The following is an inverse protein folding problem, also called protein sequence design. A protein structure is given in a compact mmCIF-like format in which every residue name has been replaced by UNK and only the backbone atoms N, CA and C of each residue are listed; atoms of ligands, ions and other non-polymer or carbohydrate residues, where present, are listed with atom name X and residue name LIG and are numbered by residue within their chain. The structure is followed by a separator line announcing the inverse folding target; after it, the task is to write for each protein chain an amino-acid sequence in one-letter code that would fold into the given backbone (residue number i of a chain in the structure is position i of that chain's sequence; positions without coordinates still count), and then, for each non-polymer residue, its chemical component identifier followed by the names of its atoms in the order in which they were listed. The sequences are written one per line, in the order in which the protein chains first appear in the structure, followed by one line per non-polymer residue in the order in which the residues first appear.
data_IF_068072264994
#
_entry.id   IF_068072264994
#
_cell.length_a   1.000
_cell.length_b   1.000
_cell.length_c   1.000
_cell.angle_alpha   90.00
_cell.angle_beta   90.00
_cell.angle_gamma   90.00
#
_symmetry.space_group_name_H-M   'P 1'
#
loop_
_entity.id
_entity.type
_entity.pdbx_description
1 polymer ?
#
# COMPACT_ATOMS: atom_id res chain seq x y z
N UNK A 1 -41.55 -45.95 18.22
CA UNK A 1 -41.11 -44.90 19.50
C UNK A 1 -39.11 -44.52 19.49
N UNK A 2 -39.66 -43.34 19.53
CA UNK A 2 -38.46 -42.30 19.73
C UNK A 2 -36.90 -42.91 19.70
N UNK A 3 -36.04 -43.06 18.90
CA UNK A 3 -34.46 -43.10 18.58
C UNK A 3 -34.33 -41.63 18.87
N UNK A 4 -33.62 -41.54 20.03
CA UNK A 4 -33.19 -40.35 20.63
C UNK A 4 -32.05 -39.29 20.04
N UNK A 5 -32.61 -37.84 19.80
CA UNK A 5 -31.76 -37.12 19.11
C UNK A 5 -30.63 -36.72 20.61
N UNK A 6 -29.61 -37.34 19.53
CA UNK A 6 -28.11 -37.49 20.51
C UNK A 6 -28.17 -36.00 19.68
N UNK A 7 -28.10 -34.96 20.54
CA UNK A 7 -27.86 -33.61 20.12
C UNK A 7 -26.34 -33.60 20.46
N UNK A 8 -25.07 -34.26 19.89
CA UNK A 8 -23.95 -33.65 20.77
C UNK A 8 -23.53 -32.37 20.72
N UNK A 9 -23.22 -31.32 21.71
CA UNK A 9 -23.09 -30.05 21.72
C UNK A 9 -21.59 -29.18 21.01
N UNK A 10 -21.04 -30.32 21.02
CA UNK A 10 -19.93 -29.63 20.74
C UNK A 10 -19.33 -29.54 19.15
N UNK A 11 -19.70 -30.33 18.28
CA UNK A 11 -19.51 -30.12 16.67
C UNK A 11 -19.65 -28.66 16.18
N UNK A 12 -18.25 -27.92 16.81
CA UNK A 12 -18.08 -26.87 15.82
C UNK A 12 -17.08 -26.96 14.22
N UNK A 13 -18.04 -26.64 13.50
CA UNK A 13 -17.17 -27.06 11.90
C UNK A 13 -16.16 -26.07 12.24
N UNK A 14 -15.11 -26.56 12.01
CA UNK A 14 -13.94 -25.69 11.74
C UNK A 14 -13.93 -24.90 10.48
N UNK A 15 -14.92 -23.59 10.36
CA UNK A 15 -15.10 -23.19 8.70
C UNK A 15 -13.44 -22.97 8.62
N UNK A 16 -12.68 -23.32 7.76
CA UNK A 16 -11.62 -22.82 7.08
C UNK A 16 -12.05 -21.58 6.30
N UNK A 17 -11.66 -20.36 6.91
CA UNK A 17 -11.71 -19.12 5.84
C UNK A 17 -10.12 -18.23 6.11
N UNK A 18 -9.97 -17.97 4.80
CA UNK A 18 -9.11 -17.02 4.50
C UNK A 18 -9.17 -15.81 4.28
N UNK A 19 -8.55 -14.79 4.78
CA UNK A 19 -9.35 -13.44 4.72
C UNK A 19 -7.96 -13.04 2.99
N UNK A 20 -8.37 -12.08 1.94
CA UNK A 20 -7.66 -11.80 1.13
C UNK A 20 -7.68 -10.07 1.92
N UNK A 21 -6.33 -9.94 1.35
CA UNK A 21 -6.01 -8.38 1.68
C UNK A 21 -6.06 -7.45 0.37
N UNK A 22 -5.99 -6.70 0.17
CA UNK A 22 -6.06 -5.36 -1.26
C UNK A 22 -5.35 -4.46 -0.75
N UNK A 23 -4.05 -4.21 -0.98
CA UNK A 23 -3.10 -3.68 -0.56
C UNK A 23 -2.72 -2.29 -1.49
N UNK A 24 -3.59 -2.27 -2.19
CA UNK A 24 -3.91 -1.61 -3.84
C UNK A 24 -5.59 -0.57 -3.98
N UNK A 25 -5.35 0.36 -4.41
CA UNK A 25 -6.40 1.27 -4.27
C UNK A 25 -7.35 1.30 -5.63
N UNK A 26 -7.15 0.06 -6.28
CA UNK A 26 -8.28 0.05 -7.16
C UNK A 26 -8.68 -1.79 -6.73
N UNK A 27 -10.11 -2.07 -7.16
CA UNK A 27 -10.46 -3.33 -6.94
C UNK A 27 -10.12 -4.16 -7.71
N UNK A 28 -9.60 -5.46 -6.99
CA UNK A 28 -9.12 -6.19 -7.81
C UNK A 28 -10.44 -7.72 -7.72
N UNK A 29 -10.39 -8.32 -9.13
CA UNK A 29 -11.37 -8.90 -9.51
C UNK A 29 -10.88 -10.66 -9.66
N UNK A 30 -10.67 -11.24 -8.83
CA UNK A 30 -10.26 -12.62 -8.90
C UNK A 30 -11.18 -13.83 -9.50
N UNK A 31 -10.80 -14.53 -10.60
CA UNK A 31 -11.79 -15.32 -11.09
C UNK A 31 -10.98 -16.77 -10.69
N UNK A 32 -12.26 -17.56 -10.04
CA UNK A 32 -11.88 -19.17 -10.02
C UNK A 32 -12.94 -20.33 -10.40
N UNK A 33 -13.06 -21.23 -10.35
CA UNK A 33 -13.74 -22.07 -10.85
C UNK A 33 -15.62 -21.73 -10.80
N UNK A 34 -15.28 -20.93 -11.97
CA UNK A 34 -16.08 -20.20 -12.19
C UNK A 34 -17.18 -18.77 -11.59
N UNK A 35 -16.44 -18.80 -10.57
CA UNK A 35 -16.59 -17.67 -9.56
C UNK A 35 -16.14 -16.26 -9.73
N UNK A 36 -16.41 -15.42 -9.56
CA UNK A 36 -16.35 -14.25 -9.52
C UNK A 36 -15.95 -13.47 -8.28
N UNK A 37 -14.98 -13.25 -7.27
CA UNK A 37 -14.45 -12.42 -5.97
C UNK A 37 -13.91 -11.24 -6.60
N UNK A 38 -14.66 -10.45 -5.38
CA UNK A 38 -14.11 -8.51 -6.15
C UNK A 38 -13.33 -8.22 -4.56
N UNK A 39 -12.50 -7.90 -4.54
CA UNK A 39 -11.50 -7.59 -3.31
C UNK A 39 -12.20 -6.28 -3.25
N UNK A 40 -12.25 -5.36 -2.62
CA UNK A 40 -12.37 -4.05 -2.10
C UNK A 40 -10.69 -3.17 -2.43
N UNK A 41 -10.84 -1.86 -2.63
CA UNK A 41 -9.49 -0.86 -2.35
C UNK A 41 -9.13 -1.09 -1.17
N UNK A 42 -7.89 -1.05 -1.10
CA UNK A 42 -7.46 -0.59 0.57
C UNK A 42 -8.17 0.18 1.73
N UNK A 43 -8.77 1.34 0.87
CA UNK A 43 -9.45 1.84 1.94
C UNK A 43 -10.66 2.08 1.89
N UNK A 44 -11.51 0.96 1.27
CA UNK A 44 -12.97 0.57 1.35
C UNK A 44 -12.98 -1.02 2.36
N UNK A 45 -13.98 -0.35 2.97
CA UNK A 45 -14.86 -1.53 3.36
C UNK A 45 -16.13 -2.17 2.87
N UNK A 46 -15.43 -3.44 2.08
CA UNK A 46 -16.51 -4.50 1.63
C UNK A 46 -17.60 -4.73 2.00
N UNK A 47 -18.77 -5.47 1.60
CA UNK A 47 -20.01 -5.78 2.27
C UNK A 47 -19.47 -7.30 3.24
N UNK A 48 -18.52 -8.04 3.20
CA UNK A 48 -17.92 -8.82 4.10
C UNK A 48 -16.37 -8.61 4.31
N UNK A 49 -16.41 -7.82 4.94
CA UNK A 49 -14.99 -7.35 5.52
C UNK A 49 -14.15 -8.13 6.51
N UNK A 50 -13.32 -8.69 6.15
CA UNK A 50 -12.62 -9.47 7.55
C UNK A 50 -12.72 -8.71 8.82
N UNK A 51 -12.78 -9.42 9.98
CA UNK A 51 -13.23 -8.16 11.51
C UNK A 51 -11.02 -8.56 12.40
N UNK A 52 -10.51 -7.32 12.26
CA UNK A 52 -9.80 -7.62 13.27
C UNK A 52 -9.88 -8.20 14.70
N UNK A 53 -8.88 -7.98 15.49
CA UNK A 53 -8.99 -8.93 16.65
C UNK A 53 -9.85 -8.40 17.91
N UNK A 54 -10.04 -6.98 17.72
CA UNK A 54 -11.16 -5.91 18.60
C UNK A 54 -12.40 -6.02 17.76
N UNK A 55 -12.67 -6.62 16.81
CA UNK A 55 -13.58 -6.91 15.94
C UNK A 55 -13.94 -5.59 15.02
N UNK A 56 -13.04 -4.36 14.65
CA UNK A 56 -13.33 -3.53 13.89
C UNK A 56 -13.27 -4.34 12.48
N UNK A 57 -13.70 -3.77 11.60
CA UNK A 57 -14.17 -4.23 10.07
C UNK A 57 -12.70 -3.70 9.26
N UNK A 58 -11.94 -4.67 9.00
CA UNK A 58 -10.42 -4.48 7.75
C UNK A 58 -11.08 -3.67 6.39
N UNK A 59 -11.03 -2.24 6.43
CA UNK A 59 -10.87 -2.39 4.81
C UNK A 59 -9.36 -3.14 3.66
N UNK A 60 -10.56 -2.83 2.71
CA UNK A 60 -9.43 -3.84 1.21
C UNK A 60 -9.54 -5.16 1.47
N UNK A 61 -10.67 -6.08 2.48
CA UNK A 61 -10.49 -7.39 2.68
C UNK A 61 -12.03 -7.75 2.10
N UNK A 62 -11.43 -9.33 1.63
CA UNK A 62 -12.66 -10.37 1.47
C UNK A 62 -12.59 -11.40 2.08
N UNK A 63 -13.30 -12.07 2.46
CA UNK A 63 -13.17 -13.45 3.06
C UNK A 63 -13.87 -14.44 2.41
N UNK A 64 -12.96 -15.33 1.97
CA UNK A 64 -13.13 -16.54 1.18
C UNK A 64 -13.10 -17.71 2.40
N UNK A 65 -14.39 -18.41 2.36
CA UNK A 65 -14.93 -19.26 3.28
C UNK A 65 -15.53 -20.29 2.78
N UNK A 66 -14.88 -21.85 3.32
CA UNK A 66 -15.33 -23.07 2.98
C UNK A 66 -16.79 -23.12 3.08
N UNK A 67 -17.88 -22.95 2.27
CA UNK A 67 -19.11 -23.47 2.42
C UNK A 67 -19.04 -24.87 2.51
N UNK A 68 -19.79 -25.24 3.73
CA UNK A 68 -20.21 -26.53 3.70
C UNK A 68 -21.66 -26.91 3.02
N UNK A 69 -21.05 -26.82 1.75
CA UNK A 69 -22.26 -27.02 0.29
C UNK A 69 -23.18 -28.32 1.39
N UNK A 70 -24.15 -28.35 2.04
CA UNK A 70 -25.03 -29.11 2.10
C UNK A 70 -25.53 -28.97 0.36
N UNK A 71 -25.38 -30.63 0.00
CA UNK A 71 -25.83 -31.39 -1.20
C UNK A 71 -26.79 -30.35 -1.94
N UNK A 72 -27.25 -30.06 -3.14
CA UNK A 72 -28.72 -29.76 -3.72
C UNK A 72 -29.69 -30.98 -2.79
N UNK A 73 -30.42 -30.39 -1.93
CA UNK A 73 -31.35 -31.20 -1.40
C UNK A 73 -30.81 -30.62 0.26
N UNK A 74 -30.33 -29.93 0.64
CA UNK A 74 -30.29 -29.38 1.92
C UNK A 74 -30.23 -30.58 3.33
N UNK A 75 -29.13 -31.25 3.24
CA UNK A 75 -28.47 -32.42 4.08
C UNK A 75 -27.54 -31.35 5.03
N UNK A 76 -28.01 -31.16 6.47
CA UNK A 76 -26.99 -30.79 7.62
C UNK A 76 -25.72 -31.74 7.64
N UNK A 77 -24.59 -31.31 7.40
CA UNK A 77 -23.34 -31.98 7.06
C UNK A 77 -23.12 -32.98 8.16
N UNK A 78 -22.91 -34.67 8.08
CA UNK A 78 -22.95 -35.50 8.96
C UNK A 78 -21.11 -35.20 9.45
N UNK A 79 -20.77 -35.90 10.88
CA UNK A 79 -19.75 -36.27 11.28
C UNK A 79 -18.69 -37.67 10.35
N UNK A 80 -17.85 -36.79 10.30
CA UNK A 80 -16.98 -37.44 8.77
C UNK A 80 -17.35 -36.90 7.68
N UNK A 81 -18.23 -36.13 7.13
CA UNK A 81 -18.51 -35.71 5.61
C UNK A 81 -16.15 -34.77 5.55
N UNK A 82 -16.05 -35.00 4.00
CA UNK A 82 -14.72 -34.43 4.07
C UNK A 82 -14.84 -32.79 4.06
N UNK A 83 -14.52 -32.23 4.49
CA UNK A 83 -14.17 -30.61 4.36
C UNK A 83 -14.39 -30.47 3.06
N UNK A 84 -15.11 -29.32 2.27
CA UNK A 84 -15.30 -28.60 1.39
C UNK A 84 -13.61 -27.82 0.87
N UNK A 85 -12.37 -28.30 0.66
CA UNK A 85 -11.37 -27.32 0.90
C UNK A 85 -11.34 -26.34 -0.45
N UNK A 86 -12.89 -25.92 -0.65
CA UNK A 86 -12.59 -24.98 -1.07
C UNK A 86 -12.48 -23.25 -1.10
N UNK A 87 -12.15 -23.18 -0.39
CA UNK A 87 -11.39 -22.04 0.27
C UNK A 87 -9.94 -22.07 0.02
N UNK A 88 -9.43 -22.97 0.55
CA UNK A 88 -8.20 -23.70 0.77
C UNK A 88 -7.37 -23.56 -0.57
N UNK A 89 -8.37 -24.27 -2.01
CA UNK A 89 -7.67 -24.65 -2.79
C UNK A 89 -8.10 -23.35 -4.09
N UNK A 90 -8.60 -22.68 -3.64
CA UNK A 90 -9.20 -21.16 -4.33
C UNK A 90 -8.38 -20.44 -3.91
N UNK A 91 -7.20 -20.61 -2.87
CA UNK A 91 -6.17 -18.98 -2.66
C UNK A 91 -4.92 -19.64 -2.96
N UNK A 92 -4.56 -21.29 -2.61
CA UNK A 92 -3.62 -21.92 -3.63
C UNK A 92 -3.62 -21.71 -4.92
N UNK A 93 -4.74 -21.53 -5.28
CA UNK A 93 -4.71 -21.70 -7.42
C UNK A 93 -4.58 -20.27 -7.74
N UNK A 94 -5.14 -18.96 -6.98
CA UNK A 94 -5.48 -18.21 -7.19
C UNK A 94 -3.58 -16.87 -7.05
N UNK A 95 -3.30 -17.68 -5.83
CA UNK A 95 -2.29 -16.97 -5.08
C UNK A 95 -0.61 -17.62 -5.41
N UNK A 96 -1.32 -19.11 -6.07
CA UNK A 96 -0.32 -19.70 -6.47
C UNK A 96 0.65 -19.89 -5.31
N UNK A 97 0.46 -20.67 -4.13
CA UNK A 97 1.03 -20.04 -3.22
C UNK A 97 2.70 -21.34 -3.06
N UNK A 98 3.80 -20.68 -3.35
CA UNK A 98 5.35 -21.70 -3.38
C UNK A 98 5.30 -22.51 -2.23
N UNK A 99 4.87 -23.89 -2.47
CA UNK A 99 5.20 -25.22 -2.01
C UNK A 99 6.53 -24.73 -0.53
N UNK A 100 7.87 -24.57 -1.29
CA UNK A 100 8.76 -24.44 -0.34
C UNK A 100 9.08 -23.08 0.28
N UNK A 101 8.54 -21.88 0.11
CA UNK A 101 8.96 -20.58 0.34
C UNK A 101 7.09 -19.98 1.67
N UNK A 102 6.24 -20.91 0.96
CA UNK A 102 4.76 -20.30 1.57
C UNK A 102 4.48 -19.58 0.65
N UNK A 103 5.69 -18.72 0.38
CA UNK A 103 4.85 -17.24 -0.41
C UNK A 103 3.76 -17.08 -1.48
N UNK A 104 3.13 -16.03 -1.86
CA UNK A 104 2.23 -16.34 -2.62
C UNK A 104 2.84 -15.43 -4.11
N UNK A 105 3.03 -15.79 -5.06
CA UNK A 105 3.82 -15.74 -6.26
C UNK A 105 3.10 -15.51 -7.66
N UNK A 106 1.85 -15.54 -7.36
CA UNK A 106 0.32 -15.77 -8.88
C UNK A 106 0.61 -14.44 -9.09
N UNK A 107 -0.43 -14.31 -10.44
CA UNK A 107 -0.35 -13.03 -10.80
C UNK A 107 -1.05 -12.02 -10.09
N UNK A 108 -2.53 -12.47 -9.14
CA UNK A 108 -3.15 -11.86 -8.14
C UNK A 108 -2.04 -11.21 -6.99
N UNK A 109 -1.39 -12.41 -6.81
CA UNK A 109 -0.71 -11.67 -5.53
C UNK A 109 0.57 -10.52 -5.76
N UNK A 110 1.22 -10.92 -7.45
CA UNK A 110 1.62 -10.12 -7.46
C UNK A 110 1.10 -8.36 -7.84
N UNK A 111 0.02 -8.38 -8.10
CA UNK A 111 -1.11 -7.11 -7.89
C UNK A 111 -1.23 -6.57 -6.47
N UNK A 112 -0.25 -7.32 -5.71
CA UNK A 112 -0.78 -6.69 -3.91
C UNK A 112 -1.52 -7.29 -3.38
N UNK A 113 -2.21 -8.19 -3.71
CA UNK A 113 -3.43 -9.38 -3.00
C UNK A 113 -2.24 -10.29 -1.66
N UNK A 114 -2.60 -10.62 -0.48
CA UNK A 114 -1.61 -11.35 0.37
C UNK A 114 -3.12 -11.35 1.32
N UNK A 115 -2.66 -12.89 1.67
CA UNK A 115 -3.78 -13.90 3.03
C UNK A 115 -3.45 -13.23 4.16
N UNK A 116 -4.37 -13.21 4.44
CA UNK A 116 -4.31 -12.96 6.14
C UNK A 116 -5.39 -14.12 6.51
N UNK A 117 -4.78 -15.07 8.38
CA UNK A 117 -5.15 -15.51 8.83
C UNK A 117 -7.15 -15.08 9.74
N UNK A 118 -7.64 -15.67 9.61
CA UNK A 118 -9.21 -15.51 10.00
C UNK A 118 -9.04 -14.47 10.84
N UNK A 119 -8.65 -14.04 11.99
CA UNK A 119 -8.42 -13.52 13.45
C UNK A 119 -7.01 -12.50 12.88
N UNK A 120 -6.98 -11.51 11.90
CA UNK A 120 -5.31 -11.33 11.90
C UNK A 120 -5.13 -9.74 12.58
N UNK A 121 -3.95 -9.84 13.83
CA UNK A 121 -3.63 -8.87 14.56
C UNK A 121 -3.52 -7.70 13.40
N UNK A 122 -3.58 -6.31 14.34
CA UNK A 122 -2.58 -5.15 13.62
C UNK A 122 -1.16 -5.41 12.84
N UNK A 123 -0.78 -5.86 13.37
CA UNK A 123 1.11 -6.60 12.82
C UNK A 123 0.45 -7.03 12.13
N UNK A 124 -0.25 -8.11 11.39
CA UNK A 124 0.06 -8.94 10.35
C UNK A 124 -0.87 -7.99 9.27
N UNK A 125 -1.88 -7.16 9.41
CA UNK A 125 -2.81 -6.25 8.39
C UNK A 125 -1.73 -5.31 8.18
N UNK A 126 -0.84 -4.72 8.95
CA UNK A 126 0.69 -3.52 8.42
C UNK A 126 1.29 -4.34 7.63
N UNK A 127 1.69 -5.72 7.80
CA UNK A 127 2.60 -6.49 6.96
C UNK A 127 2.45 -6.66 6.19
N UNK A 128 1.31 -7.02 5.90
CA UNK A 128 0.61 -7.42 4.57
C UNK A 128 0.06 -6.38 3.93
N UNK A 129 0.08 -4.93 3.91
CA UNK A 129 -0.58 -3.86 3.27
C UNK A 129 1.15 -3.34 2.93
N UNK A 130 2.15 -3.85 3.79
CA UNK A 130 3.41 -2.96 3.70
C UNK A 130 3.69 -4.17 1.98
N UNK A 131 3.74 -5.39 2.30
CA UNK A 131 4.38 -6.37 1.30
C UNK A 131 3.44 -6.19 0.14
N UNK A 132 2.27 -6.28 0.55
CA UNK A 132 1.29 -6.38 -0.68
C UNK A 132 1.37 -4.75 -1.90
N UNK A 133 1.77 -3.91 -1.22
CA UNK A 133 2.18 -2.73 -1.47
C UNK A 133 3.48 -2.55 -2.23
N UNK A 134 4.68 -3.59 -1.57
CA UNK A 134 5.57 -3.36 -2.48
C UNK A 134 5.82 -3.76 -3.92
N UNK A 135 4.76 -5.13 -3.77
CA UNK A 135 4.76 -6.70 -4.82
C UNK A 135 3.71 -5.30 -6.18
N UNK A 136 3.09 -4.81 -5.73
CA UNK A 136 1.92 -3.86 -6.67
C UNK A 136 3.09 -2.52 -7.05
N UNK A 137 3.95 -2.35 -6.71
CA UNK A 137 4.67 -1.23 -6.81
C UNK A 137 5.94 -1.86 -8.21
N UNK A 138 6.37 -3.21 -7.62
CA UNK A 138 7.18 -4.02 -8.54
C UNK A 138 6.33 -4.35 -9.71
N UNK A 139 5.19 -4.97 -9.31
CA UNK A 139 4.24 -5.27 -10.66
C UNK A 139 4.20 -4.30 -11.44
N UNK A 140 3.74 -2.53 -11.24
CA UNK A 140 3.40 -1.83 -12.29
C UNK A 140 4.55 -1.33 -12.91
N UNK A 141 5.75 -1.20 -12.19
CA UNK A 141 7.08 -0.97 -12.93
C UNK A 141 7.13 -2.14 -14.24
N UNK A 142 7.23 -3.15 -13.90
CA UNK A 142 7.52 -4.05 -14.71
C UNK A 142 6.44 -4.31 -15.76
N UNK A 143 4.52 -4.12 -15.78
CA UNK A 143 4.05 -3.86 -16.43
C UNK A 143 4.29 -2.43 -17.62
N UNK A 144 5.14 -1.41 -17.15
CA UNK A 144 5.12 -0.08 -17.56
C UNK A 144 5.91 -0.04 -18.33
N UNK A 145 7.58 -1.26 -17.91
CA UNK A 145 8.70 -1.07 -18.77
C UNK A 145 8.16 -2.41 -20.09
N UNK A 146 7.10 -2.98 -19.66
CA UNK A 146 6.78 -4.40 -21.08
C UNK A 146 5.85 -3.45 -22.02
N UNK A 147 4.94 -2.18 -21.58
CA UNK A 147 3.91 -1.44 -22.59
C UNK A 147 5.39 -0.46 -23.02
N UNK A 148 6.28 -0.16 -22.29
CA UNK A 148 7.04 1.30 -23.38
C UNK A 148 7.92 0.37 -24.48
N UNK A 149 8.58 -1.02 -23.73
CA UNK A 149 9.09 -1.63 -24.69
C UNK A 149 8.80 -2.16 -26.18
N UNK A 150 7.45 -2.88 -25.82
CA UNK A 150 6.27 -2.86 -26.48
C UNK A 150 5.96 -1.93 -28.08
N UNK A 151 5.93 -0.62 -27.26
CA UNK A 151 5.73 0.51 -28.27
C UNK A 151 7.40 0.56 -28.93
N UNK A 152 8.21 0.46 -28.58
CA UNK A 152 9.80 0.79 -28.97
C UNK A 152 9.75 0.22 -30.40
N UNK A 153 9.24 -1.45 -30.05
CA UNK A 153 9.25 -2.20 -30.80
C UNK A 153 8.71 -1.98 -31.97
N UNK A 154 7.44 -2.00 -32.01
CA UNK A 154 6.47 -1.38 -32.98
C UNK A 154 7.03 -0.26 -34.09
N UNK A 155 7.03 1.32 -33.14
CA UNK A 155 7.88 2.16 -33.66
C UNK A 155 9.47 1.64 -34.48
N UNK A 156 10.03 1.10 -33.86
CA UNK A 156 11.29 1.26 -34.66
C UNK A 156 11.46 -0.06 -36.02
N UNK A 157 10.15 -1.35 -36.03
CA UNK A 157 9.85 -1.69 -37.30
C UNK A 157 9.32 -0.98 -37.89
N UNK A 158 7.82 -0.08 -37.63
CA UNK A 158 7.92 0.96 -38.75
C UNK A 158 8.32 1.56 -39.37
N UNK A 159 9.37 2.60 -38.57
CA UNK A 159 10.61 3.05 -39.56
C UNK A 159 11.35 2.46 -40.29
N UNK A 160 11.68 1.25 -39.76
CA UNK A 160 12.50 0.06 -40.68
C UNK A 160 11.83 -0.52 -42.42
N UNK A 161 9.94 -0.04 -42.11
CA UNK A 161 9.24 -0.68 -43.12
C UNK A 161 9.34 0.89 -43.82
N UNK A 162 9.41 2.05 -43.59
CA UNK A 162 9.32 3.59 -44.07
C UNK A 162 8.21 4.02 -43.68
N UNK A 163 7.42 3.14 -42.35
CA UNK A 163 5.87 4.06 -41.84
C UNK A 163 6.50 4.71 -41.23
N UNK A 164 5.14 5.67 -40.75
CA UNK A 164 5.40 6.53 -39.37
C UNK A 164 4.90 5.81 -38.56
N UNK A 165 5.48 6.30 -37.60
CA UNK A 165 6.05 5.50 -36.01
C UNK A 165 3.87 5.66 -35.38
N UNK A 166 3.69 4.61 -34.68
CA UNK A 166 2.33 4.66 -34.27
C UNK A 166 2.54 5.87 -33.17
N UNK A 167 1.02 6.83 -33.30
CA UNK A 167 0.99 7.41 -32.00
C UNK A 167 0.91 7.08 -30.73
N UNK A 168 1.80 7.38 -29.61
CA UNK A 168 1.22 6.86 -28.35
C UNK A 168 0.05 6.79 -27.65
N UNK A 169 -0.64 5.75 -27.32
CA UNK A 169 -1.29 5.70 -26.39
C UNK A 169 -1.63 6.29 -25.39
N UNK A 170 -2.83 6.55 -24.84
CA UNK A 170 -3.02 6.70 -23.24
C UNK A 170 -2.37 5.48 -22.13
N UNK A 171 -2.39 3.68 -22.51
CA UNK A 171 -1.96 3.20 -21.63
C UNK A 171 -0.08 3.59 -21.72
N UNK A 172 0.57 4.07 -22.79
CA UNK A 172 1.70 4.56 -23.03
C UNK A 172 2.51 5.60 -22.29
N UNK A 173 1.79 6.80 -22.41
CA UNK A 173 1.43 7.85 -21.57
C UNK A 173 1.39 7.32 -19.86
N UNK A 174 0.60 7.03 -19.48
CA UNK A 174 0.54 6.15 -18.10
C UNK A 174 1.40 5.10 -17.27
N UNK A 175 2.08 4.55 -18.34
CA UNK A 175 3.31 3.37 -18.25
C UNK A 175 4.63 4.49 -18.08
N UNK A 176 4.59 5.76 -18.89
CA UNK A 176 6.03 6.76 -19.16
C UNK A 176 5.80 6.91 -17.54
N UNK A 177 4.65 8.04 -17.20
CA UNK A 177 4.46 8.24 -15.63
C UNK A 177 4.80 7.26 -14.59
N UNK A 178 4.31 6.29 -14.71
CA UNK A 178 5.22 5.22 -13.49
C UNK A 178 6.55 5.02 -13.79
N UNK A 179 6.98 5.00 -14.69
CA UNK A 179 8.67 4.81 -14.99
C UNK A 179 9.67 5.90 -14.74
N UNK A 180 9.09 7.27 -14.77
CA UNK A 180 9.11 8.28 -13.94
C UNK A 180 9.60 8.58 -12.30
N UNK A 181 8.28 8.43 -12.38
CA UNK A 181 8.19 8.19 -10.79
C UNK A 181 8.78 7.07 -10.06
N UNK A 182 9.11 6.09 -10.57
CA UNK A 182 9.88 4.70 -9.86
C UNK A 182 11.48 5.37 -10.06
N UNK A 183 11.53 5.58 -11.34
CA UNK A 183 13.13 6.24 -11.49
C UNK A 183 13.56 7.53 -10.42
N UNK A 184 12.45 8.37 -10.43
CA UNK A 184 12.78 9.47 -9.28
C UNK A 184 12.48 8.63 -7.99
N UNK A 185 12.13 7.86 -7.37
CA UNK A 185 12.16 7.31 -6.41
C UNK A 185 13.42 6.20 -5.94
N UNK A 186 13.96 5.65 -6.88
CA UNK A 186 15.46 5.44 -6.87
C UNK A 186 16.15 6.19 -6.98
N UNK A 187 16.33 7.05 -7.56
CA UNK A 187 17.62 8.28 -7.37
C UNK A 187 17.33 9.24 -6.28
N UNK A 188 16.00 8.96 -5.47
CA UNK A 188 16.23 9.99 -4.08
C UNK A 188 17.06 8.69 -3.12
N UNK A 189 16.52 7.37 -3.27
CA UNK A 189 16.63 6.77 -2.56
C UNK A 189 18.43 5.91 -2.34
N UNK A 190 18.89 6.19 -3.35
CA UNK A 190 20.11 5.85 -4.04
C UNK A 190 21.36 7.06 -3.44
N UNK A 191 20.48 7.73 -2.74
CA UNK A 191 21.07 9.55 -2.56
C UNK A 191 21.71 10.16 -3.36
N UNK A 192 21.40 9.67 -5.18
CA UNK A 192 22.09 10.27 -6.22
C UNK A 192 20.84 11.40 -6.66
N UNK A 193 20.46 12.10 -5.74
CA UNK A 193 19.49 13.24 -5.78
C UNK A 193 20.51 13.88 -4.97
N UNK A 194 21.47 14.25 -5.24
CA UNK A 194 22.50 15.40 -4.68
C UNK A 194 21.95 16.61 -5.37
N UNK A 195 21.37 17.69 -4.69
CA UNK A 195 21.21 18.99 -5.09
C UNK A 195 19.90 19.74 -6.50
N UNK A 196 19.11 18.77 -6.47
CA UNK A 196 18.22 19.82 -7.28
C UNK A 196 17.08 20.38 -6.38
N UNK A 197 17.17 21.28 -5.68
CA UNK A 197 16.49 22.38 -5.30
C UNK A 197 17.73 23.16 -4.89
N UNK A 198 18.97 23.51 -5.23
CA UNK A 198 19.40 25.31 -5.07
C UNK A 198 18.27 25.88 -6.24
N UNK A 199 17.11 26.35 -5.58
CA UNK A 199 16.37 27.31 -5.72
C UNK A 199 17.25 28.30 -4.68
N UNK A 200 18.09 28.79 -5.02
CA UNK A 200 17.90 29.95 -4.37
C UNK A 200 16.80 31.29 -5.03
N UNK A 201 16.04 30.77 -4.03
CA UNK A 201 14.86 31.83 -3.98
C UNK A 201 14.94 32.79 -3.03
N UNK A 202 14.92 33.68 -3.01
CA UNK A 202 15.61 35.30 -2.07
C UNK A 202 14.91 34.46 -0.70
N UNK A 203 15.54 33.99 0.17
CA UNK A 203 15.15 33.81 1.64
C UNK A 203 13.96 35.29 2.15
N UNK A 204 13.12 34.77 2.28
CA UNK A 204 12.01 36.52 2.73
C UNK A 204 12.87 36.49 3.76
N UNK A 205 12.65 38.12 4.11
CA UNK A 205 13.47 38.13 5.48
C UNK A 205 12.81 37.42 6.79
N UNK A 206 11.63 37.21 6.48
CA UNK A 206 10.47 36.59 7.12
C UNK A 206 10.84 35.16 7.78
N UNK A 207 11.69 34.78 6.22
CA UNK A 207 12.25 33.13 7.16
C UNK A 207 13.37 33.02 8.25
N UNK A 208 14.07 34.30 8.26
CA UNK A 208 15.52 34.64 8.75
C UNK A 208 14.83 34.90 10.20
N UNK A 209 13.88 35.26 10.45
CA UNK A 209 13.17 35.86 11.21
C UNK A 209 12.66 34.47 11.63
N UNK A 210 11.36 33.96 11.15
CA UNK A 210 10.97 32.54 12.05
C UNK A 210 12.32 31.14 12.24
N UNK A 211 13.32 31.40 11.47
CA UNK A 211 14.50 30.28 11.56
C UNK A 211 14.99 31.05 13.11
N UNK A 212 15.33 32.38 13.24
CA UNK A 212 16.58 32.92 14.38
C UNK A 212 15.42 32.11 15.68
N UNK A 213 14.11 32.82 15.48
CA UNK A 213 13.19 32.20 16.70
C UNK A 213 12.96 31.26 17.35
N UNK A 214 13.49 30.42 16.39
CA UNK A 214 12.88 28.51 16.52
C UNK A 214 13.88 28.20 17.12
N UNK A 215 15.03 28.39 16.14
CA UNK A 215 16.72 28.20 16.72
C UNK A 215 17.09 28.73 18.22
N UNK A 216 16.74 30.08 18.77
CA UNK A 216 16.65 30.39 19.65
C UNK A 216 15.67 29.34 20.73
N UNK A 217 14.25 29.52 20.74
CA UNK A 217 13.49 28.83 21.35
C UNK A 217 14.23 27.14 21.70
N UNK A 218 14.60 26.38 20.97
CA UNK A 218 15.25 25.17 21.14
C UNK A 218 16.80 25.81 21.95
N UNK A 219 17.60 26.28 21.76
CA UNK A 219 18.57 26.69 22.65
C UNK A 219 17.98 27.35 23.78
N UNK A 220 17.10 28.15 23.94
CA UNK A 220 16.72 28.29 25.54
C UNK A 220 16.60 27.05 26.25
N UNK A 221 15.60 25.97 25.40
CA UNK A 221 15.37 24.89 26.16
C UNK A 221 16.55 23.81 26.46
N UNK A 222 17.68 24.43 25.55
CA UNK A 222 18.95 23.41 25.92
C UNK A 222 19.71 23.94 26.70
N UNK A 223 19.85 25.02 26.42
CA UNK A 223 20.80 26.10 27.63
C UNK A 223 19.86 26.19 29.47
N UNK A 224 18.72 25.57 29.57
CA UNK A 224 17.73 25.61 30.71
C UNK A 224 18.49 23.73 31.51
N UNK A 225 18.98 23.24 30.38
CA UNK A 225 19.47 21.53 30.88
C UNK A 225 21.05 21.71 31.30
N UNK A 226 21.87 23.42 30.99
CA UNK A 226 23.12 22.98 30.75
C UNK A 226 23.33 24.30 31.42
N UNK A 227 23.98 24.58 32.82
CA UNK A 227 24.90 25.76 33.20
C UNK A 227 25.63 26.30 32.44
N UNK A 228 25.51 27.57 32.17
CA UNK A 228 26.79 28.45 31.90
C UNK A 228 26.56 28.37 30.04
N UNK A 229 26.17 27.59 29.58
CA UNK A 229 25.44 28.11 27.73
C UNK A 229 24.48 29.35 27.45
N UNK A 230 25.52 29.96 26.63
CA UNK A 230 24.70 31.37 26.25
C UNK A 230 23.89 30.50 25.01
N UNK A 231 22.61 30.65 25.41
CA UNK A 231 21.48 30.32 24.40
C UNK A 231 21.48 30.76 22.71
N UNK A 232 21.89 32.51 22.98
CA UNK A 232 22.07 33.26 21.35
C UNK A 232 23.28 32.38 20.49
N UNK A 233 24.24 32.30 21.30
CA UNK A 233 25.55 31.59 20.59
C UNK A 233 25.36 30.26 20.37
N UNK A 234 24.62 29.37 20.64
CA UNK A 234 23.91 28.27 20.19
C UNK A 234 23.22 28.16 19.19
N UNK A 235 22.07 28.84 19.29
CA UNK A 235 20.87 29.20 18.12
C UNK A 235 22.20 29.55 16.30
N UNK A 236 23.01 30.55 16.94
CA UNK A 236 23.75 30.68 15.85
C UNK A 236 24.55 29.52 15.16
N UNK A 237 25.31 28.85 15.62
CA UNK A 237 26.05 27.25 15.51
C UNK A 237 24.67 26.48 15.08
N UNK A 238 23.66 26.46 15.56
CA UNK A 238 22.51 25.51 15.09
C UNK A 238 21.93 25.77 13.54
N UNK A 239 21.86 27.24 13.38
CA UNK A 239 21.81 27.93 12.08
C UNK A 239 22.77 27.86 10.67
N UNK A 240 24.35 27.47 11.63
CA UNK A 240 24.88 26.91 10.82
C UNK A 240 25.03 25.54 10.10
N UNK A 241 24.49 24.80 10.39
CA UNK A 241 24.50 23.09 10.05
C UNK A 241 22.94 23.60 8.92
N UNK A 242 23.44 22.90 8.30
CA UNK A 242 22.79 22.86 7.04
C UNK A 242 21.33 21.91 7.21
N UNK A 243 21.43 20.65 7.63
CA UNK A 243 20.34 19.97 7.90
C UNK A 243 19.08 20.68 8.62
N UNK A 244 19.56 21.18 9.94
CA UNK A 244 18.90 22.03 10.74
C UNK A 244 18.00 23.15 9.81
N UNK A 245 18.47 23.57 8.97
CA UNK A 245 18.22 25.04 8.15
C UNK A 245 16.92 23.87 6.81
N UNK A 246 17.40 22.87 6.47
CA UNK A 246 16.66 22.74 5.46
C UNK A 246 14.98 22.21 6.99
N UNK A 247 15.11 21.11 7.44
CA UNK A 247 14.30 21.41 8.31
C UNK A 247 13.60 22.22 8.97
N UNK A 248 14.08 23.43 9.15
CA UNK A 248 13.16 24.88 9.73
C UNK A 248 12.35 25.36 8.34
N UNK A 249 13.31 25.48 6.66
CA UNK A 249 12.38 25.72 5.88
C UNK A 249 11.53 24.64 5.65
N UNK A 250 11.27 23.40 5.37
CA UNK A 250 10.19 22.69 5.71
C UNK A 250 9.21 23.25 6.57
N UNK A 251 9.75 23.25 7.97
CA UNK A 251 8.29 23.79 9.21
C UNK A 251 7.46 25.08 8.54
N UNK A 252 8.27 25.67 8.10
CA UNK A 252 7.89 27.36 7.56
C UNK A 252 7.09 27.63 6.18
N UNK A 253 7.53 26.78 5.30
CA UNK A 253 6.75 25.76 4.34
C UNK A 253 5.50 25.60 4.77
N UNK A 254 5.17 24.79 5.72
CA UNK A 254 4.33 23.69 6.47
C UNK A 254 3.47 25.01 6.76
N UNK A 255 3.84 25.93 7.25
CA UNK A 255 3.14 27.09 8.11
C UNK A 255 2.40 28.07 7.34
N UNK A 256 3.12 28.74 6.36
CA UNK A 256 3.31 29.87 5.49
C UNK A 256 1.87 29.19 4.67
N UNK A 257 1.89 27.74 4.36
CA UNK A 257 0.58 27.23 3.24
C UNK A 257 -0.40 26.80 4.04
N UNK A 258 -0.49 26.47 6.11
CA UNK A 258 -1.37 26.30 6.41
C UNK A 258 -2.37 27.51 6.63
N UNK A 259 -1.82 28.77 6.48
CA UNK A 259 -2.30 30.07 6.52
C UNK A 259 -2.92 30.56 5.27
N UNK A 260 -3.28 30.48 4.41
CA UNK A 260 -4.33 30.69 3.09
C UNK A 260 -5.94 31.13 3.95
N UNK A 261 -5.88 31.98 4.15
CA UNK A 261 -7.28 32.49 4.43
C UNK A 261 -8.25 31.70 3.49
N UNK A 262 -8.93 31.18 3.62
CA UNK A 262 -10.26 30.89 1.93
C UNK A 262 -10.71 32.29 1.57
N UNK A 263 -9.99 32.70 0.28
CA UNK A 263 -10.47 33.71 0.00
C UNK A 263 -10.80 32.85 -1.37
N UNK A 264 -11.73 32.45 -1.48
CA UNK A 264 -13.03 32.97 -2.50
C UNK A 264 -14.20 32.02 -2.28
N UNK A 265 -15.55 32.82 -1.90
CA UNK A 265 -16.94 32.62 -2.03
C UNK A 265 -17.27 33.87 -2.85
N UNK A 266 -17.28 33.94 -4.51
CA UNK A 266 -18.22 34.44 -4.78
C UNK A 266 -19.39 36.06 -4.20
#
# INVERSE_FOLDING_TARGET
MSNANQYLPDFKPQVMSYVLHNATPEEIILRWGGLQMTVPPVDVVGHRPALAEDGSPIPGTFVIRDTYTSKPGGGIPRKGDPPNWFAATAIRNILKIDPETGEAVGPDARKGISVLPASPTPSMIQDAMMSGKARYEDFLVSWATDIVNGYQVARDRNQQAGYAPPPPGSEYQKAVLILEKSHAKMKKDLGMVGSLEQVDEELDDDFETFALAEAMAKAKRAAAAVPDVDPSELAAKLLENPEVRQKLKKKYRIRKVGHMPDDKVS
#
